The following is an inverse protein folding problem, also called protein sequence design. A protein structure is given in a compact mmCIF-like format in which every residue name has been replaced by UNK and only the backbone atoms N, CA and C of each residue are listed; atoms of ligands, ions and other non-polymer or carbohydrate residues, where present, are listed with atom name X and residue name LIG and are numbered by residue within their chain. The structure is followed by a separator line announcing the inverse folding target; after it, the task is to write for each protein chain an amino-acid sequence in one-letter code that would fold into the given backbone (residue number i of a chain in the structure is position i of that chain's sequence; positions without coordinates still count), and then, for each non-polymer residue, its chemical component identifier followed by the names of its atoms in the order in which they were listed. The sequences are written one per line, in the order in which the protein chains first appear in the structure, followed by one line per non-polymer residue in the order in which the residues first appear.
data_IF_376428161870
#
_entry.id   IF_376428161870
#
_cell.length_a   1.000
_cell.length_b   1.000
_cell.length_c   1.000
_cell.angle_alpha   90.00
_cell.angle_beta   90.00
_cell.angle_gamma   90.00
#
_symmetry.space_group_name_H-M   'P 1'
#
loop_
_entity.id
_entity.type
_entity.pdbx_description
1 polymer ?
#
# COMPACT_ATOMS: atom_id res chain seq x y z
N UNK A 1 -37.91 7.57 34.04
CA UNK A 1 -36.44 6.57 34.07
C UNK A 1 -37.44 5.51 33.93
N UNK A 2 -38.48 5.23 32.79
CA UNK A 2 -38.71 3.82 32.05
C UNK A 2 -38.81 3.32 30.67
N UNK A 3 -37.75 4.85 29.99
CA UNK A 3 -37.94 4.63 28.37
C UNK A 3 -36.29 4.11 28.46
N UNK A 4 -35.33 4.45 29.04
CA UNK A 4 -34.13 4.24 29.48
C UNK A 4 -34.15 2.16 29.07
N UNK A 5 -35.01 1.69 30.16
CA UNK A 5 -34.56 0.08 30.35
C UNK A 5 -34.99 -0.67 28.91
N UNK A 6 -35.94 0.04 28.46
CA UNK A 6 -36.49 -1.07 27.05
C UNK A 6 -35.74 -0.54 25.68
N UNK A 7 -35.07 0.53 25.52
CA UNK A 7 -33.78 0.25 24.67
C UNK A 7 -32.81 -0.64 24.92
N UNK A 8 -32.32 -0.78 26.33
CA UNK A 8 -31.09 -2.21 26.37
C UNK A 8 -32.08 -3.13 26.37
N UNK A 9 -33.00 -3.43 26.77
CA UNK A 9 -33.84 -4.62 26.79
C UNK A 9 -34.14 -5.37 25.04
N UNK A 10 -34.29 -4.16 23.88
CA UNK A 10 -34.19 -4.83 22.86
C UNK A 10 -32.91 -4.75 22.20
N UNK A 11 -31.74 -3.99 22.88
CA UNK A 11 -30.16 -4.56 22.11
C UNK A 11 -29.87 -6.02 22.24
N UNK A 12 -30.26 -6.37 24.03
CA UNK A 12 -29.99 -7.93 24.53
C UNK A 12 -30.59 -9.06 22.95
N UNK A 13 -31.85 -8.63 23.18
CA UNK A 13 -32.29 -9.68 22.47
C UNK A 13 -31.96 -9.75 20.56
N UNK A 14 -31.18 -9.13 20.33
CA UNK A 14 -30.99 -9.41 18.86
C UNK A 14 -29.71 -9.51 19.13
N UNK A 15 -28.73 -9.73 19.87
CA UNK A 15 -27.26 -10.45 20.22
C UNK A 15 -27.10 -12.10 20.51
N UNK A 16 -28.71 -12.40 20.92
CA UNK A 16 -28.92 -13.37 20.75
C UNK A 16 -28.91 -14.34 19.29
N UNK A 17 -28.75 -14.01 18.40
CA UNK A 17 -28.82 -14.32 16.80
C UNK A 17 -27.31 -14.44 16.19
N UNK A 18 -26.05 -13.50 17.24
CA UNK A 18 -25.12 -13.98 16.73
C UNK A 18 -24.64 -15.32 17.19
N UNK A 19 -23.56 -15.93 16.57
CA UNK A 19 -22.78 -16.94 16.89
C UNK A 19 -22.30 -17.52 18.19
N UNK A 20 -22.84 -18.38 19.17
CA UNK A 20 -22.53 -18.68 20.51
C UNK A 20 -20.87 -18.25 21.05
N UNK A 21 -19.99 -18.45 20.25
CA UNK A 21 -18.66 -17.71 20.45
C UNK A 21 -18.45 -16.06 21.10
N UNK A 22 -19.32 -14.89 20.25
CA UNK A 22 -19.09 -13.56 21.24
C UNK A 22 -19.69 -13.54 21.86
N UNK A 23 -20.68 -14.25 21.92
CA UNK A 23 -21.67 -13.56 23.76
C UNK A 23 -20.89 -14.56 25.08
N UNK A 24 -19.63 -15.44 24.76
CA UNK A 24 -18.79 -15.83 25.97
C UNK A 24 -17.79 -14.56 26.21
N UNK A 25 -17.00 -14.39 25.37
CA UNK A 25 -16.09 -13.15 25.48
C UNK A 25 -16.27 -11.85 26.16
N UNK A 26 -17.46 -11.40 25.63
CA UNK A 26 -18.31 -10.46 26.71
C UNK A 26 -18.53 -10.84 28.25
N UNK A 27 -19.16 -11.70 28.09
CA UNK A 27 -19.57 -12.11 30.15
C UNK A 27 -18.46 -12.18 30.87
N UNK A 28 -17.49 -12.95 30.22
CA UNK A 28 -16.14 -13.16 31.15
C UNK A 28 -15.14 -12.31 31.07
N UNK A 29 -15.56 -10.94 30.69
CA UNK A 29 -14.47 -9.98 31.13
C UNK A 29 -15.24 -8.35 31.02
N UNK A 30 -15.70 -7.79 31.70
CA UNK A 30 -16.55 -6.42 31.59
C UNK A 30 -15.78 -5.38 31.49
N UNK A 31 -14.75 -5.76 31.37
CA UNK A 31 -13.51 -4.62 31.25
C UNK A 31 -12.44 -5.04 29.97
N UNK A 32 -12.58 -6.16 29.40
CA UNK A 32 -12.32 -6.01 27.93
C UNK A 32 -12.63 -5.14 26.80
N UNK A 33 -11.49 -3.35 27.32
CA UNK A 33 -11.53 -2.90 25.91
C UNK A 33 -11.63 -3.34 24.75
N UNK A 34 -12.36 -2.51 24.03
CA UNK A 34 -11.95 -2.92 22.47
C UNK A 34 -11.07 -2.97 21.83
N UNK A 35 -9.88 -2.80 22.96
CA UNK A 35 -8.12 -2.70 22.30
C UNK A 35 -7.60 -3.76 22.29
N UNK A 36 -8.71 -5.60 22.16
CA UNK A 36 -7.66 -6.96 21.76
C UNK A 36 -8.59 -7.84 20.82
N UNK A 37 -9.50 -7.03 19.93
CA UNK A 37 -9.28 -7.47 18.68
C UNK A 37 -8.06 -6.53 17.84
N UNK A 38 -7.31 -7.50 17.88
CA UNK A 38 -5.78 -7.67 16.55
C UNK A 38 -6.07 -7.67 15.46
N UNK A 39 -7.20 -6.01 15.20
CA UNK A 39 -7.53 -6.13 13.65
C UNK A 39 -6.30 -6.12 12.61
N UNK A 40 -5.96 -7.08 11.98
CA UNK A 40 -4.85 -7.02 11.04
C UNK A 40 -4.55 -6.03 10.08
N UNK A 41 -4.15 -5.23 10.19
CA UNK A 41 -4.18 -3.77 8.52
C UNK A 41 -2.44 -4.46 7.82
N UNK A 42 -2.77 -4.13 6.37
CA UNK A 42 -1.77 -3.43 5.83
C UNK A 42 -1.62 -2.19 5.03
N UNK A 43 -0.34 -2.23 4.81
CA UNK A 43 0.37 -1.07 3.71
C UNK A 43 -0.65 -1.26 2.33
N UNK A 44 -1.00 0.36 2.17
CA UNK A 44 -1.61 0.89 1.10
C UNK A 44 -0.85 1.85 0.22
N UNK A 45 -1.18 1.87 -0.93
CA UNK A 45 -0.89 3.04 -1.61
C UNK A 45 -1.79 3.38 -2.79
N UNK A 46 -1.73 4.67 -2.83
CA UNK A 46 -2.72 5.82 -3.88
C UNK A 46 -1.72 5.41 -5.03
N UNK A 47 -2.69 6.26 -6.10
CA UNK A 47 -2.19 7.31 -7.08
C UNK A 47 -2.20 8.43 -6.44
N UNK A 48 -1.22 9.06 -6.97
CA UNK A 48 -1.12 10.76 -6.10
C UNK A 48 -1.12 11.67 -7.65
N UNK A 49 -0.43 11.03 -8.68
CA UNK A 49 -0.46 11.53 -10.22
C UNK A 49 -0.18 11.01 -11.36
N UNK A 50 -0.95 11.54 -12.34
CA UNK A 50 -0.44 10.92 -13.54
C UNK A 50 0.22 11.76 -14.47
N UNK A 51 1.08 11.76 -15.02
CA UNK A 51 2.13 12.19 -15.93
C UNK A 51 1.77 11.50 -17.04
N UNK A 52 0.91 12.93 -18.15
CA UNK A 52 0.39 12.26 -19.29
C UNK A 52 1.49 12.00 -20.31
N UNK A 53 2.41 13.18 -20.47
CA UNK A 53 3.52 13.18 -21.06
C UNK A 53 4.21 12.11 -21.35
N UNK A 54 4.72 11.62 -20.27
CA UNK A 54 5.33 10.33 -19.75
C UNK A 54 4.73 8.99 -19.92
N UNK A 55 3.38 8.64 -19.95
CA UNK A 55 3.05 7.80 -19.18
C UNK A 55 3.13 7.11 -18.16
N UNK A 56 3.82 7.99 -17.29
CA UNK A 56 3.90 7.10 -15.66
C UNK A 56 3.36 7.54 -14.74
N UNK A 57 2.95 6.84 -13.70
CA UNK A 57 2.08 7.41 -12.58
C UNK A 57 2.92 7.38 -11.49
N UNK A 58 2.74 8.65 -10.36
CA UNK A 58 2.87 8.91 -9.23
C UNK A 58 2.42 7.92 -8.21
N UNK A 59 3.31 6.59 -7.49
CA UNK A 59 2.43 5.43 -6.80
C UNK A 59 2.81 5.74 -5.51
N UNK A 60 2.69 5.74 -4.19
CA UNK A 60 3.16 6.07 -3.19
C UNK A 60 1.78 6.30 -2.31
N UNK A 61 2.48 6.68 -0.78
CA UNK A 61 2.05 6.77 0.56
C UNK A 61 1.26 8.34 0.23
N UNK A 62 0.22 8.48 0.51
CA UNK A 62 -0.92 10.26 0.48
C UNK A 62 0.00 11.14 1.48
N UNK A 63 -0.03 12.53 1.71
CA UNK A 63 0.94 13.15 2.67
C UNK A 63 0.05 13.24 3.34
N UNK A 64 1.27 13.33 4.64
CA UNK A 64 0.52 13.86 6.31
C UNK A 64 -0.58 14.49 6.27
N UNK A 65 -0.96 15.38 5.64
CA UNK A 65 -1.90 16.59 5.82
C UNK A 65 -3.07 16.46 5.25
N UNK A 66 -3.61 15.00 4.77
CA UNK A 66 -5.35 14.46 5.13
C UNK A 66 -5.95 15.00 6.28
N UNK A 67 -7.16 15.34 6.58
CA UNK A 67 -7.61 15.69 7.81
C UNK A 67 -8.58 14.77 8.37
N UNK A 68 -8.46 13.57 7.31
CA UNK A 68 -9.39 12.64 7.19
C UNK A 68 -7.98 10.49 7.97
N UNK A 69 -7.10 11.48 8.05
CA UNK A 69 -6.21 10.19 8.35
C UNK A 69 -5.48 9.49 8.11
N UNK A 70 -5.92 9.50 6.63
CA UNK A 70 -5.78 8.39 5.57
C UNK A 70 -3.92 8.11 5.30
N UNK A 71 -3.24 8.55 6.23
CA UNK A 71 -1.92 7.95 6.15
C UNK A 71 -1.20 6.45 5.93
N UNK A 72 -0.66 6.76 5.04
CA UNK A 72 0.19 5.04 5.07
C UNK A 72 0.84 5.16 6.66
N UNK A 73 0.83 4.06 7.36
CA UNK A 73 1.42 2.92 8.62
C UNK A 73 2.24 2.23 8.12
N UNK A 74 3.18 2.35 8.41
CA UNK A 74 4.37 1.51 8.22
C UNK A 74 4.74 0.69 9.04
N UNK A 75 4.18 0.73 10.28
CA UNK A 75 4.54 -0.12 11.70
C UNK A 75 3.47 -0.97 11.99
N UNK A 76 2.13 -0.41 11.50
CA UNK A 76 0.87 -1.34 11.65
C UNK A 76 0.08 -1.34 10.59
N UNK A 77 0.31 -1.16 9.78
CA UNK A 77 -0.87 -1.18 8.52
C UNK A 77 -1.92 -0.31 8.55
N UNK A 78 -2.28 0.53 7.22
CA UNK A 78 -3.33 1.68 7.69
C UNK A 78 -4.78 1.10 7.00
N UNK A 79 -5.08 -0.18 5.91
CA UNK A 79 -6.41 -0.83 5.77
C UNK A 79 -6.59 -2.15 6.06
N UNK A 80 -7.18 -2.31 6.43
CA UNK A 80 -8.60 -3.86 7.02
C UNK A 80 -7.68 -4.61 6.37
N UNK A 81 -7.22 -6.10 6.46
CA UNK A 81 -6.84 -6.75 5.66
C UNK A 81 -8.26 -7.43 5.26
N UNK A 82 -8.88 -7.26 5.48
CA UNK A 82 -10.42 -7.74 5.06
C UNK A 82 -10.90 -6.89 4.07
N UNK A 83 -10.45 -6.13 3.89
CA UNK A 83 -11.02 -4.83 2.84
C UNK A 83 -10.35 -5.21 1.88
N UNK A 84 -11.75 -5.34 0.55
CA UNK A 84 -11.32 -5.43 -1.11
C UNK A 84 -10.42 -4.21 -1.47
N UNK A 85 -8.94 -4.50 -1.77
CA UNK A 85 -8.59 -3.62 -2.47
C UNK A 85 -7.40 -4.21 -3.21
N UNK A 86 -7.66 -3.45 -4.80
CA UNK A 86 -6.57 -4.02 -5.93
C UNK A 86 -5.29 -4.07 -5.39
N UNK A 87 -4.69 -5.31 -5.96
CA UNK A 87 -2.99 -5.41 -5.38
C UNK A 87 -2.34 -4.41 -6.48
N UNK A 88 -1.54 -3.47 -6.27
CA UNK A 88 -0.36 -2.74 -7.16
C UNK A 88 0.70 -4.03 -7.56
N UNK A 89 0.50 -4.26 -8.94
CA UNK A 89 1.68 -5.36 -9.43
C UNK A 89 2.77 -4.38 -10.10
N UNK A 90 3.74 -4.81 -10.27
CA UNK A 90 5.10 -4.57 -10.74
C UNK A 90 5.69 -5.60 -11.60
N UNK A 91 6.04 -4.58 -12.37
CA UNK A 91 6.91 -5.47 -13.97
C UNK A 91 8.45 -5.02 -14.00
N UNK A 92 9.49 -4.98 -13.13
CA UNK A 92 10.74 -4.19 -13.48
C UNK A 92 11.61 -5.25 -14.98
N UNK A 93 11.28 -4.30 -15.89
CA UNK A 93 12.16 -5.16 -17.00
C UNK A 93 12.98 -3.95 -17.40
N UNK A 94 13.65 -3.02 -16.95
CA UNK A 94 14.68 -2.27 -17.22
C UNK A 94 14.46 -0.58 -17.93
N UNK A 95 13.53 -0.71 -17.92
CA UNK A 95 12.80 0.31 -18.80
C UNK A 95 13.22 1.81 -18.44
N UNK A 96 13.78 2.42 -19.03
CA UNK A 96 14.50 3.71 -19.35
C UNK A 96 13.51 5.05 -18.25
N UNK A 97 14.13 5.58 -17.32
CA UNK A 97 13.33 6.36 -16.77
C UNK A 97 13.15 7.67 -17.80
N UNK A 98 11.93 8.52 -17.66
CA UNK A 98 11.32 9.22 -18.34
C UNK A 98 12.01 10.50 -17.28
N UNK A 99 12.48 11.46 -18.65
CA UNK A 99 13.02 13.08 -18.07
C UNK A 99 11.88 13.82 -17.03
N UNK A 100 11.25 13.26 -15.78
CA UNK A 100 10.04 13.71 -15.22
C UNK A 100 11.27 14.32 -14.16
N UNK A 101 10.51 15.74 -13.82
CA UNK A 101 11.42 16.09 -12.32
C UNK A 101 10.49 15.93 -10.97
N UNK A 102 11.79 15.99 -10.12
CA UNK A 102 12.00 15.69 -8.65
C UNK A 102 11.63 16.97 -8.06
N UNK A 103 10.98 17.03 -7.60
CA UNK A 103 10.26 18.09 -7.02
C UNK A 103 10.25 17.42 -5.23
N UNK A 104 10.51 18.74 -4.18
CA UNK A 104 9.45 18.52 -2.62
C UNK A 104 11.04 19.21 -2.21
N UNK A 105 11.06 19.34 -1.26
CA UNK A 105 12.32 19.69 0.51
C UNK A 105 12.32 18.21 0.96
N UNK A 106 13.22 17.14 0.39
CA UNK A 106 13.95 16.04 1.29
C UNK A 106 13.48 16.21 2.53
N UNK A 107 12.63 15.26 3.15
CA UNK A 107 12.47 15.59 4.59
C UNK A 107 13.41 14.78 5.47
N UNK A 108 13.62 13.72 5.70
CA UNK A 108 15.36 12.73 6.34
C UNK A 108 16.35 12.52 5.20
N UNK A 109 15.61 12.40 4.27
CA UNK A 109 16.26 11.91 3.34
C UNK A 109 16.16 12.75 1.54
N UNK A 110 16.99 12.73 0.93
CA UNK A 110 16.64 13.67 -0.25
C UNK A 110 15.52 13.16 -1.35
N UNK A 111 15.13 14.42 -1.89
CA UNK A 111 13.88 14.56 -2.49
C UNK A 111 13.98 13.15 -3.58
N UNK A 112 14.80 12.73 -4.54
CA UNK A 112 14.98 11.56 -5.22
C UNK A 112 14.40 10.21 -4.12
N UNK A 113 15.01 9.78 -2.79
CA UNK A 113 14.40 9.09 -1.73
C UNK A 113 12.87 8.63 -2.10
N UNK A 114 12.02 9.74 -2.04
CA UNK A 114 11.18 9.90 -2.02
C UNK A 114 10.33 9.68 -3.99
N UNK A 115 11.02 9.88 -4.70
CA UNK A 115 10.20 10.14 -6.16
C UNK A 115 11.48 9.36 -6.89
N UNK A 116 11.54 7.87 -6.45
CA UNK A 116 12.35 7.44 -7.32
C UNK A 116 11.32 6.84 -8.66
N UNK A 117 12.57 6.09 -9.13
CA UNK A 117 12.24 5.32 -10.69
C UNK A 117 11.67 3.60 -10.16
N UNK A 118 10.95 3.51 -10.66
CA UNK A 118 10.62 1.71 -10.70
C UNK A 118 11.69 0.46 -11.78
N UNK A 119 11.84 1.38 -12.96
CA UNK A 119 12.76 0.36 -13.64
C UNK A 119 11.32 -0.19 -14.72
N UNK A 120 10.34 0.27 -14.65
CA UNK A 120 9.49 -0.82 -15.02
C UNK A 120 7.95 0.01 -15.15
N UNK A 121 6.55 -1.19 -14.96
CA UNK A 121 5.69 -0.59 -15.44
C UNK A 121 4.76 -1.19 -14.18
N UNK A 122 3.47 -0.60 -14.04
CA UNK A 122 2.40 -1.35 -12.79
C UNK A 122 1.55 -1.30 -13.68
N UNK A 123 0.55 -1.95 -12.99
CA UNK A 123 -0.66 -2.40 -13.01
C UNK A 123 -1.46 -2.51 -11.66
N UNK A 124 -2.67 -3.03 -11.70
CA UNK A 124 -3.73 -2.99 -10.49
C UNK A 124 -4.73 -4.29 -11.06
N UNK A 125 -4.33 -5.07 -10.04
CA UNK A 125 -5.73 -6.38 -10.63
C UNK A 125 -7.01 -5.94 -10.07
N UNK A 126 -8.11 -6.95 -9.83
CA UNK A 126 -9.21 -7.10 -9.36
C UNK A 126 -9.15 -6.49 -7.96
N UNK A 127 -10.22 -5.64 -7.69
CA UNK A 127 -10.23 -5.77 -5.61
C UNK A 127 -9.79 -7.07 -5.01
N UNK A 128 -9.20 -7.52 -3.93
CA UNK A 128 -9.14 -8.49 -3.31
C UNK A 128 -8.67 -8.51 -1.84
N UNK A 129 -9.32 -9.17 -0.81
CA UNK A 129 -8.90 -8.82 0.44
C UNK A 129 -7.37 -9.74 0.66
N UNK A 130 -6.63 -8.44 1.56
CA UNK A 130 -5.35 -8.67 1.50
C UNK A 130 -5.24 -9.87 2.58
N UNK A 131 -6.00 -10.47 3.64
CA UNK A 131 -5.83 -11.81 4.49
C UNK A 131 -6.25 -13.11 3.59
N UNK A 132 -7.05 -12.54 2.22
CA UNK A 132 -7.24 -14.21 1.66
C UNK A 132 -5.06 -14.62 0.88
N UNK A 133 -4.65 -14.26 1.17
CA UNK A 133 -3.17 -14.74 0.95
C UNK A 133 -2.47 -15.39 1.83
N UNK A 134 -1.56 -15.86 2.23
CA UNK A 134 -1.22 -16.74 3.08
C UNK A 134 0.49 -16.48 3.03
N UNK A 135 1.23 -16.16 1.73
CA UNK A 135 2.43 -15.56 1.94
C UNK A 135 2.54 -14.36 0.69
N UNK A 136 3.75 -13.69 0.64
CA UNK A 136 4.23 -12.41 -0.35
C UNK A 136 4.09 -13.47 -1.47
N UNK A 137 4.68 -14.50 -1.69
CA UNK A 137 4.64 -15.62 -2.51
C UNK A 137 3.53 -15.59 -3.43
N UNK A 138 1.93 -16.03 -2.67
CA UNK A 138 1.19 -16.08 -3.05
C UNK A 138 0.84 -14.87 -4.14
N UNK A 139 0.57 -13.80 -3.26
CA UNK A 139 0.67 -12.34 -3.74
C UNK A 139 0.99 -12.24 -5.16
N UNK A 140 2.45 -13.05 -5.20
CA UNK A 140 3.98 -12.40 -6.25
C UNK A 140 2.61 -13.43 -7.29
N UNK A 141 2.51 -14.80 -6.99
CA UNK A 141 2.01 -15.58 -7.96
C UNK A 141 0.64 -15.02 -8.65
N UNK A 142 -0.35 -14.03 -8.10
CA UNK A 142 -1.45 -13.72 -7.91
C UNK A 142 -0.83 -12.52 -9.24
N UNK A 143 -0.04 -11.54 -9.23
CA UNK A 143 0.52 -10.59 -9.90
C UNK A 143 1.11 -11.23 -11.04
N UNK A 144 1.47 -12.12 -11.20
CA UNK A 144 1.95 -13.37 -12.14
C UNK A 144 0.68 -13.72 -12.87
N UNK A 145 0.04 -14.23 -12.55
CA UNK A 145 -1.63 -15.02 -12.90
C UNK A 145 -2.52 -13.83 -13.69
N UNK A 146 -2.93 -12.65 -12.93
CA UNK A 146 -2.91 -11.37 -13.99
C UNK A 146 -2.19 -10.52 -15.20
N UNK A 147 -1.30 -11.05 -14.89
CA UNK A 147 -0.28 -9.96 -15.63
C UNK A 147 0.55 -11.17 -16.80
N UNK A 148 0.97 -12.07 -16.36
CA UNK A 148 1.99 -12.95 -17.22
C UNK A 148 3.38 -12.14 -16.62
N UNK A 149 3.86 -13.86 -17.19
CA UNK A 149 5.53 -13.72 -16.00
C UNK A 149 6.49 -12.25 -15.94
N UNK A 150 7.20 -12.43 -15.07
CA UNK A 150 7.47 -11.55 -14.64
C UNK A 150 7.03 -10.47 -13.38
N UNK A 151 5.80 -10.52 -13.57
CA UNK A 151 4.79 -9.37 -12.56
C UNK A 151 4.94 -10.20 -11.14
N UNK A 152 5.25 -9.46 -9.95
CA UNK A 152 5.22 -9.82 -8.67
C UNK A 152 4.57 -8.26 -7.92
N UNK A 153 4.22 -8.28 -6.59
CA UNK A 153 3.49 -7.31 -5.84
C UNK A 153 4.89 -6.67 -5.61
N UNK A 154 4.43 -5.36 -6.09
CA UNK A 154 4.87 -4.17 -5.54
C UNK A 154 5.35 -3.88 -4.00
N UNK A 155 6.39 -3.35 -4.01
CA UNK A 155 6.70 -3.20 -2.73
C UNK A 155 6.74 -1.70 -2.60
N UNK A 156 7.13 -1.36 -1.13
CA UNK A 156 6.94 -0.20 -0.66
C UNK A 156 8.53 0.72 -1.12
N UNK A 157 9.63 -0.21 -1.08
CA UNK A 157 11.39 -0.28 -1.84
C UNK A 157 11.39 -0.27 -3.36
N UNK A 158 10.45 -0.19 -3.68
CA UNK A 158 10.83 -0.98 -5.46
C UNK A 158 11.51 0.69 -5.97
N UNK A 159 11.45 1.57 -5.60
CA UNK A 159 11.99 3.18 -5.80
C UNK A 159 13.47 3.10 -6.06
N UNK A 160 13.55 3.46 -6.82
CA UNK A 160 15.73 3.41 -7.22
C UNK A 160 16.03 4.85 -7.53
N UNK A 161 16.82 5.48 -6.89
CA UNK A 161 17.35 6.75 -7.66
C UNK A 161 18.65 6.81 -7.69
N UNK A 162 18.85 7.59 -8.15
CA UNK A 162 20.70 8.42 -8.40
C UNK A 162 21.04 9.50 -7.26
N UNK A 163 21.59 9.73 -6.62
CA UNK A 163 21.58 11.52 -6.11
C UNK A 163 21.90 12.48 -7.14
N UNK A 164 20.78 13.65 -6.96
CA UNK A 164 20.69 14.40 -8.06
C UNK A 164 20.15 14.32 -8.87
N UNK A 165 19.23 12.79 -9.39
CA UNK A 165 18.82 12.86 -10.54
C UNK A 165 17.43 13.45 -10.75
N UNK A 166 17.07 14.23 -11.82
CA UNK A 166 16.11 15.15 -12.13
C UNK A 166 15.32 14.71 -13.65
N UNK A 167 14.79 15.79 -13.95
CA UNK A 167 14.38 15.88 -15.57
C UNK A 167 15.32 16.12 -16.44
N UNK A 168 16.60 16.40 -16.27
CA UNK A 168 17.88 17.33 -17.23
C UNK A 168 19.06 15.99 -16.71
N UNK A 169 18.86 15.02 -15.46
CA UNK A 169 20.48 14.82 -15.15
C UNK A 169 19.53 12.96 -14.85
N UNK A 170 20.54 11.62 -15.23
CA UNK A 170 20.14 10.47 -15.44
C UNK A 170 18.40 10.65 -15.55
N UNK A 171 18.12 10.96 -16.86
CA UNK A 171 16.79 10.14 -17.88
C UNK A 171 17.23 9.89 -18.78
N UNK A 172 16.29 9.02 -19.45
CA UNK A 172 16.31 8.67 -20.82
C UNK A 172 17.57 8.30 -20.70
N UNK A 173 18.24 8.14 -22.05
CA UNK A 173 19.75 7.40 -22.21
C UNK A 173 20.86 7.39 -21.24
N UNK A 174 20.64 8.53 -20.77
CA UNK A 174 21.44 8.76 -19.58
C UNK A 174 21.19 8.23 -18.00
N UNK A 175 20.09 7.74 -18.17
CA UNK A 175 19.56 6.77 -17.16
C UNK A 175 20.13 5.36 -17.44
N UNK A 176 21.60 5.26 -16.49
CA UNK A 176 22.48 3.81 -16.10
C UNK A 176 21.71 2.99 -15.08
N UNK A 177 20.82 2.23 -15.45
CA UNK A 177 20.21 1.33 -14.57
C UNK A 177 21.62 0.25 -14.32
N UNK A 178 21.51 -0.13 -13.07
CA UNK A 178 22.18 -0.70 -12.35
C UNK A 178 23.68 -0.22 -12.31
N UNK A 179 23.91 0.70 -11.65
CA UNK A 179 25.47 1.51 -10.95
C UNK A 179 25.60 1.38 -10.05
N UNK A 180 27.05 1.43 -9.74
CA UNK A 180 27.19 1.24 -8.10
C UNK A 180 26.65 2.74 -7.11
N UNK A 181 25.78 3.94 -8.08
CA UNK A 181 25.45 5.65 -8.00
C UNK A 181 24.19 5.17 -6.83
N UNK A 182 23.42 3.49 -7.12
CA UNK A 182 21.98 3.78 -7.30
C UNK A 182 21.63 3.30 -5.95
N UNK A 183 20.55 3.74 -5.52
CA UNK A 183 20.33 3.58 -3.97
C UNK A 183 18.42 3.20 -4.19
N UNK A 184 18.12 2.72 -3.16
CA UNK A 184 17.14 2.69 -2.73
C UNK A 184 16.05 3.20 -2.37
N UNK A 185 15.31 4.01 -2.50
CA UNK A 185 14.21 4.90 -2.37
C UNK A 185 12.67 4.00 -1.19
N UNK A 186 11.82 4.94 -0.62
CA UNK A 186 10.82 4.40 -0.37
C UNK A 186 9.72 5.55 -0.45
N UNK A 187 8.38 5.00 0.30
CA UNK A 187 7.66 5.45 0.38
C UNK A 187 6.42 5.91 -0.84
N UNK A 188 7.11 6.40 -2.19
CA UNK A 188 6.49 6.22 -3.41
C UNK A 188 7.82 6.42 -4.41
N UNK A 189 6.90 6.06 -5.37
CA UNK A 189 8.19 5.68 -7.23
C UNK A 189 6.98 6.11 -8.02
N UNK A 190 7.97 6.92 -8.89
CA UNK A 190 7.10 6.68 -10.49
C UNK A 190 7.67 5.73 -11.27
N UNK A 191 6.40 5.15 -12.31
CA UNK A 191 6.62 3.93 -13.01
C UNK A 191 5.95 4.21 -14.31
N UNK A 192 5.77 3.32 -15.19
CA UNK A 192 4.96 3.36 -16.21
C UNK A 192 3.95 2.81 -15.51
N UNK A 193 2.61 3.27 -16.34
CA UNK A 193 1.35 3.01 -16.06
C UNK A 193 0.62 3.59 -16.06
N UNK A 194 -0.96 3.67 -16.10
CA UNK A 194 -2.24 3.97 -15.46
C UNK A 194 -3.17 3.71 -15.22
N UNK A 195 -2.39 3.29 -13.78
CA UNK A 195 -3.57 2.73 -12.65
C UNK A 195 -4.79 3.76 -12.07
N UNK A 196 -5.77 2.98 -12.13
CA UNK A 196 -6.69 3.40 -11.11
C UNK A 196 -6.51 4.88 -10.34
N UNK A 197 -7.40 5.71 -9.95
CA UNK A 197 -7.29 6.52 -8.89
C UNK A 197 -8.07 7.02 -8.02
N UNK A 198 -9.49 6.00 -7.98
CA UNK A 198 -10.26 5.90 -6.71
C UNK A 198 -9.77 5.08 -5.77
N UNK A 199 -9.30 4.32 -5.67
CA UNK A 199 -8.46 2.95 -4.41
C UNK A 199 -7.38 3.03 -3.83
N UNK A 200 -7.47 2.73 -3.07
CA UNK A 200 -5.82 2.12 -2.30
C UNK A 200 -5.75 0.79 -2.72
N UNK A 201 -4.12 0.52 -2.83
CA UNK A 201 -3.88 -0.81 -3.54
C UNK A 201 -3.04 -1.26 -2.40
N UNK A 202 -2.96 -2.76 -2.70
CA UNK A 202 -2.37 -3.47 -1.23
C UNK A 202 -0.69 -3.22 -1.88
N UNK A 203 0.25 -3.33 -1.31
CA UNK A 203 1.50 -3.40 -1.66
C UNK A 203 2.23 -3.88 -0.01
N UNK A 204 3.56 -3.98 -0.73
CA UNK A 204 4.43 -5.05 0.72
C UNK A 204 5.67 -4.03 1.39
N UNK A 205 6.00 -4.12 2.54
CA UNK A 205 6.69 -3.93 3.04
C UNK A 205 7.58 -4.61 3.69
N UNK A 206 9.03 -5.02 3.30
CA UNK A 206 10.09 -5.68 3.61
C UNK A 206 10.80 -5.95 5.10
N UNK A 207 10.61 -4.68 5.76
CA UNK A 207 11.08 -4.27 6.75
C UNK A 207 10.56 -3.81 8.20
N UNK A 208 9.37 -3.72 8.10
CA UNK A 208 8.39 -3.38 8.88
C UNK A 208 7.11 -4.42 8.72
N UNK A 209 6.08 -5.20 10.19
CA UNK A 209 5.08 -5.89 9.81
C UNK A 209 3.88 -5.27 9.53
N UNK A 210 3.63 -4.06 8.29
CA UNK A 210 2.32 -3.63 8.12
C UNK A 210 2.03 -4.68 6.60
N UNK A 211 1.99 -5.86 7.07
CA UNK A 211 1.51 -6.77 5.62
C UNK A 211 0.45 -7.99 6.39
N UNK A 212 -0.67 -8.03 5.51
CA UNK A 212 -1.74 -8.72 5.63
C UNK A 212 -1.08 -10.75 5.60
N UNK A 213 0.04 -10.70 5.10
CA UNK A 213 0.43 -12.15 4.80
C UNK A 213 1.82 -11.85 5.12
N UNK A 214 2.38 -13.22 5.31
CA UNK A 214 4.04 -13.48 5.90
C UNK A 214 4.69 -13.50 4.78
N UNK A 215 6.05 -12.85 5.03
CA UNK A 215 7.86 -12.86 4.38
C UNK A 215 7.50 -13.46 3.64
#
# INVERSE_FOLDING_TARGET
MRTVYIIVAALLLKISQLDGTFARAIADNPQATMTELNVEKGLTFVKREHQVPFGIDFVGCRDWTDPNGMNCNTDEGDTLCTEQRPVLCVKVDNSPRPAYFVYGSGAAMPPEFYAGWNHGHIATTLPVAGSSFSTKADVDAYCAQAFGAGWRLATFHDAMYISGMNGTIYAGDSWTANTALMQTGGWHYYSYGDVRNDMRFWVHIRDRPANCWSN
#
